data_IF_975761629509
#
_entry.id   IF_975761629509
#
_cell.length_a   1.000
_cell.length_b   1.000
_cell.length_c   1.000
_cell.angle_alpha   90.00
_cell.angle_beta   90.00
_cell.angle_gamma   90.00
#
_symmetry.space_group_name_H-M   'P 1'
#
loop_
_entity.id
_entity.type
_entity.pdbx_description
1 polymer ?
#
# COMPACT_ATOMS: atom_id res chain seq x y z
N UNK A 1 -0.23 -10.85 5.15
CA UNK A 1 0.77 -11.01 4.82
C UNK A 1 1.04 -10.38 5.84
N UNK A 2 2.64 -11.07 6.24
CA UNK A 2 3.67 -10.37 7.13
C UNK A 2 4.43 -9.11 6.11
N UNK A 3 4.04 -7.83 6.85
CA UNK A 3 4.00 -6.60 6.12
C UNK A 3 5.91 -6.37 5.77
N UNK A 4 6.12 -5.78 4.61
CA UNK A 4 7.09 -5.50 3.74
C UNK A 4 7.90 -4.67 4.95
N UNK A 5 9.11 -5.09 5.14
CA UNK A 5 10.11 -4.72 6.11
C UNK A 5 10.42 -3.30 6.04
N UNK A 6 10.40 -2.86 4.60
CA UNK A 6 10.70 -1.12 4.32
C UNK A 6 9.37 -0.96 4.71
N UNK A 7 8.05 -1.04 4.84
CA UNK A 7 6.80 -0.40 5.31
C UNK A 7 6.20 -0.81 6.83
N UNK A 8 7.43 -1.68 7.78
CA UNK A 8 6.44 -2.47 8.56
C UNK A 8 6.00 -1.86 10.14
N UNK A 9 5.74 -0.27 9.48
CA UNK A 9 5.25 0.40 10.31
C UNK A 9 4.21 0.80 10.20
N UNK A 10 3.45 0.74 8.76
CA UNK A 10 2.59 1.51 7.89
C UNK A 10 1.25 0.36 6.96
N UNK A 11 0.38 0.62 7.49
CA UNK A 11 -0.70 -0.47 6.75
C UNK A 11 -0.86 0.69 5.62
N UNK A 12 -1.06 1.21 5.08
CA UNK A 12 -1.54 1.66 3.98
C UNK A 12 -0.33 1.92 3.04
N UNK A 13 -0.24 0.97 2.17
CA UNK A 13 1.05 1.12 0.67
C UNK A 13 0.40 1.47 -0.24
N UNK A 14 0.67 3.11 -1.20
CA UNK A 14 0.47 3.20 -2.48
C UNK A 14 0.82 2.69 -3.43
N UNK A 15 0.70 2.39 -4.51
CA UNK A 15 1.28 2.29 -5.73
C UNK A 15 1.15 3.63 -6.63
N UNK A 16 1.94 4.37 -6.85
CA UNK A 16 1.87 5.59 -7.58
C UNK A 16 1.68 6.02 -9.09
N UNK A 17 1.70 4.45 -9.28
CA UNK A 17 1.87 4.29 -10.71
C UNK A 17 0.12 4.44 -11.33
N UNK A 18 -0.58 3.90 -10.17
CA UNK A 18 -2.09 3.78 -10.54
C UNK A 18 -2.95 4.64 -9.69
N UNK A 19 -2.11 5.11 -8.78
CA UNK A 19 -2.70 5.62 -7.51
C UNK A 19 -3.98 4.86 -6.54
N UNK A 20 -3.24 3.64 -6.45
CA UNK A 20 -4.14 2.40 -6.09
C UNK A 20 -3.71 2.58 -4.05
N UNK A 21 -4.13 2.39 -3.35
CA UNK A 21 -4.28 1.85 -2.10
C UNK A 21 -4.47 0.34 -1.66
N UNK A 22 -3.65 -0.12 -1.25
CA UNK A 22 -3.52 -1.56 -0.56
C UNK A 22 -3.32 -1.22 0.99
N UNK A 23 -4.52 -1.79 1.66
CA UNK A 23 -4.54 -2.12 2.87
C UNK A 23 -4.00 -3.57 3.53
N UNK A 24 -2.70 -3.44 3.54
CA UNK A 24 -1.43 -4.74 3.99
C UNK A 24 -1.70 -5.51 5.29
N UNK A 25 -2.56 -5.16 5.72
CA UNK A 25 -3.46 -6.00 7.03
C UNK A 25 -4.57 -6.92 6.67
N UNK A 26 -5.03 -6.29 5.58
CA UNK A 26 -6.14 -6.82 5.01
C UNK A 26 -6.49 -8.12 3.61
N UNK A 27 -5.15 -7.24 2.88
CA UNK A 27 -5.13 -8.20 1.95
C UNK A 27 -5.26 -10.13 2.07
N UNK A 28 -6.04 -10.50 1.46
CA UNK A 28 -6.20 -12.03 0.91
C UNK A 28 -6.00 -12.75 0.00
N UNK A 29 -5.85 -11.31 -1.30
CA UNK A 29 -5.69 -12.23 -2.55
C UNK A 29 -4.17 -11.97 -3.21
N UNK A 30 -3.95 -13.33 -3.94
CA UNK A 30 -2.66 -13.73 -3.45
C UNK A 30 -1.81 -12.48 -4.89
N UNK A 31 -2.81 -12.18 -6.25
CA UNK A 31 -2.56 -11.53 -6.86
C UNK A 31 -1.87 -9.75 -6.21
N UNK A 32 -2.97 -9.16 -4.84
CA UNK A 32 -2.16 -8.32 -4.53
C UNK A 32 -1.03 -8.14 -3.59
N UNK A 33 -1.12 -9.49 -2.68
CA UNK A 33 -0.05 -10.13 -2.21
C UNK A 33 1.28 -9.60 -2.91
N UNK A 34 1.31 -10.32 -4.04
CA UNK A 34 2.65 -10.40 -5.68
C UNK A 34 2.91 -9.10 -5.84
N UNK A 35 1.63 -7.91 -5.70
CA UNK A 35 1.82 -6.46 -6.08
C UNK A 35 2.40 -5.91 -5.05
N UNK A 36 1.72 -5.74 -3.60
CA UNK A 36 2.65 -4.86 -2.37
C UNK A 36 3.80 -5.49 -2.13
N UNK A 37 4.15 -6.52 -2.77
CA UNK A 37 5.81 -7.44 -2.70
C UNK A 37 6.62 -6.73 -3.52
N UNK A 38 6.18 -6.81 -4.61
CA UNK A 38 6.77 -6.25 -5.73
C UNK A 38 7.13 -4.54 -5.23
N UNK A 39 6.18 -3.62 -5.30
CA UNK A 39 6.11 -2.64 -4.66
C UNK A 39 7.30 -1.99 -3.35
N UNK A 40 7.16 -3.16 -2.42
CA UNK A 40 8.16 -2.84 -1.68
C UNK A 40 9.67 -2.91 -1.85
N UNK A 41 10.27 -3.70 -2.84
CA UNK A 41 10.85 -3.80 -3.59
C UNK A 41 11.61 -3.14 -4.66
N UNK A 42 10.68 -2.02 -4.68
CA UNK A 42 10.67 -0.76 -5.84
C UNK A 42 10.05 0.27 -5.65
N UNK A 43 10.37 1.61 -6.47
CA UNK A 43 10.55 3.28 -6.10
C UNK A 43 9.49 3.70 -6.33
N UNK A 44 8.43 2.58 -6.50
CA UNK A 44 6.59 3.06 -6.66
C UNK A 44 5.61 3.02 -5.87
N UNK A 45 6.16 2.50 -4.83
CA UNK A 45 5.71 2.27 -3.11
C UNK A 45 5.63 3.18 -2.37
N UNK A 46 4.70 4.14 -2.09
CA UNK A 46 4.45 5.52 -1.06
C UNK A 46 3.65 5.01 0.39
N UNK A 47 3.60 5.47 1.00
CA UNK A 47 3.02 5.69 2.26
C UNK A 47 2.53 7.28 2.95
N UNK A 48 1.71 6.99 3.52
CA UNK A 48 0.59 8.30 4.13
C UNK A 48 1.21 8.89 5.01
N UNK A 49 0.98 10.13 5.55
CA UNK A 49 0.92 10.67 6.68
C UNK A 49 -0.67 12.27 6.88
N UNK A 50 -1.13 11.22 8.01
CA UNK A 50 -1.18 10.01 8.67
C UNK A 50 -1.76 8.93 7.92
N UNK A 51 -0.82 7.61 9.13
CA UNK A 51 -1.46 6.38 7.93
C UNK A 51 -2.92 6.10 8.06
N UNK A 52 -3.83 6.42 7.13
CA UNK A 52 -4.98 6.09 7.22
C UNK A 52 -5.37 6.36 5.53
N UNK A 53 -6.59 5.33 5.83
CA UNK A 53 -7.41 5.26 4.38
C UNK A 53 -7.52 7.00 3.84
N UNK A 54 -8.85 7.62 4.42
CA UNK A 54 -8.79 8.81 4.76
C UNK A 54 -7.70 9.98 4.06
N UNK A 55 -6.74 9.43 4.54
CA UNK A 55 -5.56 10.65 4.17
C UNK A 55 -4.98 9.91 2.74
N UNK A 56 -5.24 8.40 2.27
CA UNK A 56 -4.76 8.08 1.17
C UNK A 56 -5.93 8.41 -0.05
N UNK A 57 -7.06 8.64 0.28
CA UNK A 57 -8.23 9.25 -0.28
C UNK A 57 -7.83 10.46 -0.63
N UNK A 58 -8.11 11.36 0.25
CA UNK A 58 -7.22 12.97 0.07
C UNK A 58 -6.12 13.13 -0.88
N UNK A 59 -5.34 12.63 -0.92
CA UNK A 59 -4.07 12.16 -2.29
C UNK A 59 -4.71 11.48 -3.46
N UNK A 60 -6.01 11.38 -3.66
CA UNK A 60 -6.52 10.92 -5.00
C UNK A 60 -6.04 9.20 -5.16
N UNK A 61 -5.64 8.49 -3.79
CA UNK A 61 -5.69 7.10 -4.18
C UNK A 61 -7.32 6.36 -4.03
N UNK A 62 -7.16 5.54 -4.60
CA UNK A 62 -8.61 4.53 -4.28
C UNK A 62 -8.01 3.62 -3.64
N UNK A 63 -8.77 3.10 -2.74
CA UNK A 63 -8.80 1.35 -2.19
C UNK A 63 -9.51 0.35 -3.45
N UNK A 64 -8.42 -0.92 -3.41
CA UNK A 64 -8.83 -1.96 -4.22
C UNK A 64 -9.56 -2.76 -2.90
#
# INVERSE_FOLDING_TARGET
MDRPSRYEGNRYLGDKRVQVVYDVDEITDDDMILRVTELASTSFGQTFGPDTLAEARNRGYDPV
#
